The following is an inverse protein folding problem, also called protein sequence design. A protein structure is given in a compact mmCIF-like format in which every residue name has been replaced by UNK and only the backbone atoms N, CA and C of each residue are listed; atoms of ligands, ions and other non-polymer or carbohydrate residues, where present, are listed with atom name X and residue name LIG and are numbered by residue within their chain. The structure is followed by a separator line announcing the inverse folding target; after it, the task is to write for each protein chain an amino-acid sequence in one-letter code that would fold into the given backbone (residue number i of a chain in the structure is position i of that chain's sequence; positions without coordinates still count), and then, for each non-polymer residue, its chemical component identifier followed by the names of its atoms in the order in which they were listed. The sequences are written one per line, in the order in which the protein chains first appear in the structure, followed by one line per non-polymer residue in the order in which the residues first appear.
data_IF_993765751964
#
_entry.id   IF_993765751964
#
_cell.length_a   1.000
_cell.length_b   1.000
_cell.length_c   1.000
_cell.angle_alpha   90.00
_cell.angle_beta   90.00
_cell.angle_gamma   90.00
#
_symmetry.space_group_name_H-M   'P 1'
#
loop_
_entity.id
_entity.type
_entity.pdbx_description
1 polymer ?
#
# COMPACT_ATOMS: atom_id res chain seq x y z
N UNK A 1 5.59 18.55 -9.18
CA UNK A 1 4.25 18.41 -9.00
C UNK A 1 3.97 16.95 -8.72
N UNK A 2 2.57 16.86 -7.80
CA UNK A 2 1.58 15.96 -7.65
C UNK A 2 0.28 16.02 -8.16
N UNK A 3 -0.10 15.10 -8.94
CA UNK A 3 -1.61 15.03 -9.11
C UNK A 3 -1.97 13.92 -9.08
N UNK A 4 -3.83 13.57 -8.99
CA UNK A 4 -4.29 12.28 -9.35
C UNK A 4 -3.48 11.23 -10.22
N UNK A 5 -4.04 10.37 -9.82
CA UNK A 5 -3.99 9.14 -10.52
C UNK A 5 -4.65 9.05 -11.83
N UNK A 6 -4.29 8.93 -13.24
CA UNK A 6 -5.33 9.07 -14.42
C UNK A 6 -5.89 7.99 -14.23
N UNK A 7 -6.76 8.08 -14.79
CA UNK A 7 -7.71 6.99 -15.99
C UNK A 7 -7.07 6.64 -16.31
N UNK A 8 -6.69 5.03 -16.45
CA UNK A 8 -5.93 4.28 -17.45
C UNK A 8 -6.99 3.33 -18.19
N UNK A 9 -7.80 2.64 -17.80
CA UNK A 9 -8.77 1.67 -18.10
C UNK A 9 -10.92 2.03 -18.27
N UNK A 10 -11.29 1.12 -18.28
CA UNK A 10 -12.50 1.66 -18.08
C UNK A 10 -13.20 1.97 -16.89
N UNK A 11 -12.85 1.63 -15.55
CA UNK A 11 -13.01 2.00 -14.20
C UNK A 11 -11.78 3.20 -13.45
N UNK A 12 -11.89 4.42 -13.27
CA UNK A 12 -11.12 5.03 -12.31
C UNK A 12 -11.05 4.40 -11.10
N UNK A 13 -9.90 3.82 -10.89
CA UNK A 13 -9.46 3.26 -9.97
C UNK A 13 -8.56 3.13 -9.49
N UNK A 14 -7.83 3.23 -8.36
CA UNK A 14 -6.04 3.14 -8.25
C UNK A 14 -6.16 1.77 -7.34
N UNK A 15 -4.34 2.27 -7.38
CA UNK A 15 -4.04 0.46 -6.58
C UNK A 15 -3.75 1.41 -5.14
N UNK A 16 -4.26 0.54 -4.22
CA UNK A 16 -3.93 1.14 -2.76
C UNK A 16 -3.38 -0.12 -1.98
N UNK A 17 -2.42 0.17 -0.84
CA UNK A 17 -1.62 -0.91 -0.07
C UNK A 17 -1.75 -0.16 1.04
N UNK A 18 -1.51 -0.76 2.33
CA UNK A 18 -1.27 0.11 3.76
C UNK A 18 -0.26 -0.37 4.68
N UNK A 19 0.13 0.48 5.30
CA UNK A 19 1.13 -0.04 6.28
C UNK A 19 0.08 -0.34 7.40
N UNK A 20 0.30 -1.01 8.42
CA UNK A 20 -0.51 -2.08 9.37
C UNK A 20 0.16 -2.17 10.54
N UNK A 21 0.01 -1.01 12.16
CA UNK A 21 0.65 -2.34 13.48
C UNK A 21 -0.13 -3.60 13.37
N UNK A 22 0.81 -4.38 13.84
CA UNK A 22 0.27 -5.71 14.14
C UNK A 22 0.80 -6.26 15.50
N UNK A 23 0.11 -7.21 16.58
CA UNK A 23 0.64 -7.22 17.97
C UNK A 23 1.01 -8.56 17.63
N UNK A 24 1.68 -9.55 17.16
CA UNK A 24 1.86 -10.76 17.13
C UNK A 24 1.23 -11.96 18.34
N UNK A 25 0.81 -13.09 17.98
CA UNK A 25 0.40 -13.66 19.75
C UNK A 25 1.98 -14.24 19.86
N UNK A 26 2.01 -14.21 21.74
CA UNK A 26 3.34 -14.20 22.28
C UNK A 26 2.68 -14.73 23.39
N UNK A 27 3.14 -16.09 24.05
CA UNK A 27 2.40 -17.30 24.95
C UNK A 27 3.47 -16.08 26.42
N UNK A 28 4.36 -15.67 26.04
CA UNK A 28 4.87 -15.27 27.21
C UNK A 28 4.79 -13.41 27.51
N UNK A 29 3.89 -13.00 26.90
CA UNK A 29 3.50 -11.69 27.00
C UNK A 29 2.85 -11.26 28.08
N UNK A 30 2.75 -10.94 28.98
CA UNK A 30 1.89 -10.63 30.34
C UNK A 30 0.86 -9.70 29.64
N UNK A 31 -0.19 -9.31 30.73
CA UNK A 31 -1.39 -7.90 29.96
C UNK A 31 -0.90 -6.39 29.84
N UNK A 32 0.12 -6.72 31.22
CA UNK A 32 0.68 -4.77 30.79
C UNK A 32 1.61 -4.96 29.40
N UNK A 33 2.62 -5.49 29.46
CA UNK A 33 3.03 -5.42 28.07
C UNK A 33 2.26 -5.49 26.72
N UNK A 34 1.23 -6.60 26.99
CA UNK A 34 -0.05 -5.99 25.61
C UNK A 34 -0.83 -4.84 25.55
N UNK A 35 -1.02 -4.32 27.19
CA UNK A 35 -1.33 -3.18 26.73
C UNK A 35 -0.53 -1.72 26.58
N UNK A 36 0.47 -1.84 27.24
CA UNK A 36 1.37 -1.28 26.46
C UNK A 36 1.72 -1.30 25.11
N UNK A 37 2.01 -2.10 24.21
CA UNK A 37 1.80 -2.22 23.08
C UNK A 37 0.63 -1.55 22.22
N UNK A 38 -0.34 -1.89 22.76
CA UNK A 38 -1.80 -1.30 22.38
C UNK A 38 -1.59 0.04 22.37
N UNK A 39 -1.21 0.44 23.67
CA UNK A 39 -1.37 2.16 23.60
C UNK A 39 -0.52 2.96 22.66
N UNK A 40 0.81 2.21 22.45
CA UNK A 40 2.01 2.53 21.77
C UNK A 40 1.37 2.64 20.41
N UNK A 41 0.41 1.66 19.64
CA UNK A 41 0.06 1.43 18.91
C UNK A 41 -0.76 2.33 18.17
N UNK A 42 -2.03 3.34 19.15
CA UNK A 42 -2.97 3.74 19.44
C UNK A 42 -2.21 4.99 19.31
N UNK A 43 -1.43 5.22 19.89
CA UNK A 43 -0.77 6.98 19.86
C UNK A 43 0.24 7.07 18.58
N UNK A 44 1.03 5.96 18.05
CA UNK A 44 1.70 6.03 16.84
C UNK A 44 0.34 6.35 16.15
N UNK A 45 -0.68 6.11 15.55
CA UNK A 45 -1.51 6.20 14.79
C UNK A 45 -2.48 7.58 14.70
N UNK A 46 -2.76 7.86 16.32
CA UNK A 46 -3.20 9.06 16.74
C UNK A 46 -2.40 10.42 16.36
N UNK A 47 -1.64 10.20 17.46
CA UNK A 47 -0.75 11.27 17.69
C UNK A 47 0.59 11.48 17.02
N UNK A 48 1.28 10.27 16.26
CA UNK A 48 2.20 10.24 15.31
C UNK A 48 1.43 10.47 13.49
N UNK A 49 -0.13 10.42 13.46
CA UNK A 49 -0.52 10.68 12.09
C UNK A 49 -0.13 11.54 11.42
N UNK A 50 -0.37 12.63 11.71
CA UNK A 50 0.23 13.57 11.06
C UNK A 50 1.92 13.82 11.07
N UNK A 51 2.30 12.99 11.93
CA UNK A 51 3.83 13.38 11.27
C UNK A 51 4.42 12.77 10.23
N UNK A 52 3.48 11.30 10.13
CA UNK A 52 3.51 10.42 9.06
C UNK A 52 2.64 11.21 7.37
N UNK A 53 1.82 11.35 7.81
CA UNK A 53 1.24 12.31 6.49
C UNK A 53 2.17 13.01 6.01
N UNK A 54 3.23 13.45 6.89
CA UNK A 54 3.91 14.81 5.84
C UNK A 54 5.07 14.00 5.18
N UNK A 55 5.06 12.42 5.56
CA UNK A 55 6.20 11.85 4.37
C UNK A 55 5.18 11.59 3.32
N UNK A 56 3.78 12.28 2.80
CA UNK A 56 3.09 11.97 1.50
C UNK A 56 2.20 10.97 1.71
N UNK A 57 2.28 10.01 3.19
CA UNK A 57 0.69 8.96 2.99
C UNK A 57 0.12 9.71 3.69
N UNK A 58 -1.42 8.61 3.39
CA UNK A 58 -3.10 8.74 3.99
C UNK A 58 -2.88 8.35 4.73
N UNK A 59 -3.36 9.23 6.59
CA UNK A 59 -3.71 7.94 7.55
C UNK A 59 -4.83 7.62 7.34
N UNK A 60 -5.38 6.51 7.55
CA UNK A 60 -6.48 6.05 8.08
C UNK A 60 -7.46 6.55 9.12
N UNK A 61 -6.68 7.43 10.21
CA UNK A 61 -7.31 7.53 11.38
C UNK A 61 -8.11 9.43 10.95
N UNK A 62 -9.48 9.29 10.79
CA UNK A 62 -10.24 10.20 10.21
C UNK A 62 -10.09 12.02 11.06
N UNK A 63 -9.65 11.48 12.47
CA UNK A 63 -9.48 12.57 13.21
C UNK A 63 -8.05 13.20 12.59
N UNK A 64 -7.07 12.34 12.09
CA UNK A 64 -6.14 13.09 11.81
C UNK A 64 -6.20 13.56 10.03
N UNK A 65 -6.83 12.59 9.31
CA UNK A 65 -7.37 13.22 8.09
C UNK A 65 -8.20 14.86 7.76
N UNK A 66 -9.43 14.97 9.18
CA UNK A 66 -10.14 16.03 9.22
C UNK A 66 -9.28 17.31 9.89
N UNK A 67 -7.75 17.43 9.99
CA UNK A 67 -7.49 18.55 10.86
C UNK A 67 -6.93 19.29 9.36
N UNK A 68 -7.04 20.65 10.13
CA UNK A 68 -6.42 21.86 9.32
C UNK A 68 -4.89 21.85 9.02
N UNK A 69 -4.71 21.26 9.64
CA UNK A 69 -2.61 21.24 9.60
C UNK A 69 -2.97 19.79 8.86
N UNK A 70 -3.61 18.39 8.61
CA UNK A 70 -3.41 17.65 7.79
C UNK A 70 -3.73 18.61 5.97
N UNK A 71 -5.15 19.43 6.21
CA UNK A 71 -5.10 20.26 4.43
C UNK A 71 -3.92 21.10 4.11
N UNK A 72 -3.01 21.50 4.90
CA UNK A 72 -2.49 22.13 5.04
C UNK A 72 -1.03 22.11 4.61
N UNK A 73 -0.65 20.65 4.79
CA UNK A 73 0.29 19.81 3.68
C UNK A 73 0.53 20.21 2.98
N UNK A 74 1.44 19.86 1.78
CA UNK A 74 1.97 20.55 0.03
C UNK A 74 1.48 19.03 -0.30
N UNK A 75 0.75 19.68 -1.61
CA UNK A 75 -0.37 18.77 -2.52
C UNK A 75 -1.15 17.92 -2.17
N UNK A 76 -1.48 18.13 -0.82
CA UNK A 76 -2.55 17.04 0.39
C UNK A 76 -3.49 17.04 -1.01
N UNK A 77 -4.40 18.39 -1.33
CA UNK A 77 -5.60 18.31 -2.09
C UNK A 77 -5.59 17.81 -3.69
N UNK A 78 -4.15 17.35 -3.74
CA UNK A 78 -4.20 17.10 -5.58
C UNK A 78 -4.39 15.09 -5.58
N UNK A 79 -4.53 14.87 -4.34
CA UNK A 79 -4.67 13.48 -4.66
C UNK A 79 -5.61 12.47 -3.30
N UNK A 80 -5.62 13.41 -1.97
CA UNK A 80 -6.19 12.80 -1.40
C UNK A 80 -7.64 12.10 -1.42
N UNK A 81 -7.91 12.85 -2.59
CA UNK A 81 -9.41 11.85 -2.63
C UNK A 81 -9.21 10.71 -3.68
N UNK A 82 -7.95 10.25 -3.67
CA UNK A 82 -7.55 8.85 -4.47
C UNK A 82 -8.05 7.36 -3.51
N UNK A 83 -8.49 7.69 -2.16
CA UNK A 83 -8.96 7.06 -1.06
C UNK A 83 -10.22 6.15 -1.87
N UNK A 84 -10.73 7.50 -2.43
CA UNK A 84 -12.32 6.85 -2.57
C UNK A 84 -12.13 6.10 -3.89
N UNK A 85 -11.19 5.97 -4.90
CA UNK A 85 -10.69 5.00 -6.04
C UNK A 85 -10.03 4.12 -5.61
N UNK A 86 -9.41 3.77 -4.12
CA UNK A 86 -8.64 2.54 -3.89
C UNK A 86 -9.01 1.44 -4.17
N UNK A 87 -8.48 0.32 -4.57
CA UNK A 87 -8.48 -0.70 -4.72
C UNK A 87 -7.55 -1.86 -3.82
N UNK A 88 -7.88 -2.33 -2.81
CA UNK A 88 -7.17 -3.20 -2.30
C UNK A 88 -6.71 -4.88 -3.03
N UNK A 89 -5.51 -4.94 -3.02
CA UNK A 89 -5.21 -6.51 -3.63
C UNK A 89 -5.96 -7.64 -3.13
N UNK A 90 -6.45 -8.64 -3.82
CA UNK A 90 -7.55 -9.95 -3.58
C UNK A 90 -6.43 -10.22 -2.32
N UNK A 91 -7.14 -10.89 -1.41
CA UNK A 91 -6.57 -11.82 -0.27
C UNK A 91 -6.36 -12.97 -0.76
N UNK A 92 -4.57 -13.24 -1.47
CA UNK A 92 -4.27 -14.68 -2.07
C UNK A 92 -3.17 -14.73 -1.81
N UNK A 93 -2.79 -15.95 -0.94
CA UNK A 93 -1.78 -16.12 -0.26
C UNK A 93 -0.59 -16.34 -1.37
N UNK A 94 -0.98 -16.15 -2.58
CA UNK A 94 0.39 -16.22 -3.49
C UNK A 94 0.52 -14.47 -4.10
N UNK A 95 -0.05 -13.72 -3.14
CA UNK A 95 -0.42 -12.24 -3.92
C UNK A 95 1.19 -11.45 -4.20
N UNK A 96 1.96 -12.10 -3.00
CA UNK A 96 3.42 -11.22 -3.54
C UNK A 96 4.39 -11.86 -4.30
N UNK A 97 4.16 -12.91 -4.58
CA UNK A 97 4.77 -14.17 -5.69
C UNK A 97 4.38 -13.06 -7.10
N UNK A 98 3.28 -13.36 -6.83
CA UNK A 98 2.67 -12.61 -8.43
C UNK A 98 3.14 -11.34 -8.48
N UNK A 99 3.24 -10.55 -7.55
CA UNK A 99 3.13 -9.07 -7.78
C UNK A 99 4.58 -9.38 -7.75
N UNK A 100 5.78 -9.44 -7.01
CA UNK A 100 7.30 -9.49 -7.91
C UNK A 100 7.56 -9.96 -8.64
N UNK A 101 6.95 -11.28 -9.46
CA UNK A 101 6.84 -11.50 -11.04
C UNK A 101 6.29 -10.80 -11.79
N UNK A 102 5.16 -10.07 -11.79
CA UNK A 102 4.79 -8.93 -12.74
C UNK A 102 5.55 -7.95 -12.62
N UNK A 103 6.70 -7.44 -11.61
CA UNK A 103 7.59 -6.70 -11.38
C UNK A 103 8.59 -6.41 -12.48
N UNK A 104 9.37 -8.01 -11.75
CA UNK A 104 10.41 -8.65 -12.63
C UNK A 104 10.01 -8.64 -14.43
N UNK A 105 8.90 -8.95 -14.96
CA UNK A 105 8.39 -9.32 -16.07
C UNK A 105 8.51 -7.72 -16.90
N UNK A 106 7.79 -6.73 -16.47
CA UNK A 106 7.62 -5.45 -16.48
C UNK A 106 8.77 -4.95 -16.89
N UNK A 107 9.85 -4.98 -15.48
CA UNK A 107 11.16 -4.14 -16.19
C UNK A 107 11.84 -5.00 -17.10
N UNK A 108 11.84 -6.32 -17.43
CA UNK A 108 13.27 -6.85 -18.49
C UNK A 108 11.88 -5.92 -19.63
N UNK A 109 10.77 -5.69 -19.67
CA UNK A 109 10.03 -5.38 -21.13
C UNK A 109 10.90 -3.95 -21.28
N UNK A 110 10.61 -3.05 -20.28
CA UNK A 110 10.75 -1.36 -20.73
C UNK A 110 12.21 -1.10 -20.45
N UNK A 111 13.02 -2.07 -20.32
CA UNK A 111 14.37 -1.85 -20.53
C UNK A 111 14.77 -2.36 -21.85
N UNK A 112 13.78 -3.38 -22.31
CA UNK A 112 14.22 -3.92 -23.95
C UNK A 112 15.11 -4.83 -24.14
N UNK A 113 15.44 -5.69 -22.54
CA UNK A 113 15.86 -6.68 -22.77
C UNK A 113 14.48 -7.95 -23.19
N UNK A 114 13.49 -7.74 -22.91
CA UNK A 114 12.78 -8.61 -23.51
C UNK A 114 11.54 -8.32 -24.60
N UNK A 115 10.77 -8.54 -25.31
CA UNK A 115 9.71 -7.91 -25.77
C UNK A 115 8.44 -8.15 -25.21
N UNK A 116 7.43 -7.39 -25.38
CA UNK A 116 6.15 -7.39 -24.49
C UNK A 116 5.57 -8.93 -24.58
N UNK A 117 5.59 -10.02 -25.66
CA UNK A 117 5.31 -10.81 -25.53
C UNK A 117 6.19 -11.82 -24.85
N UNK A 118 7.40 -11.87 -25.02
CA UNK A 118 8.06 -12.71 -24.37
C UNK A 118 7.77 -12.85 -23.17
N UNK A 119 8.25 -11.60 -22.41
CA UNK A 119 8.02 -11.11 -21.03
C UNK A 119 6.83 -11.63 -20.66
N UNK A 120 5.91 -11.46 -20.89
CA UNK A 120 4.40 -11.80 -20.42
C UNK A 120 4.52 -13.46 -20.65
N UNK A 121 4.65 -14.53 -21.67
CA UNK A 121 5.12 -15.42 -21.45
C UNK A 121 6.11 -16.54 -20.18
N UNK A 122 6.91 -15.37 -20.25
CA UNK A 122 7.64 -16.20 -18.85
C UNK A 122 7.15 -15.80 -17.78
N UNK A 123 6.52 -14.28 -17.55
CA UNK A 123 5.97 -14.21 -16.44
C UNK A 123 4.25 -15.27 -16.07
N UNK A 124 4.02 -15.57 -17.01
CA UNK A 124 2.57 -16.66 -17.15
C UNK A 124 3.70 -18.24 -16.62
N UNK A 125 4.35 -18.84 -17.35
CA UNK A 125 5.07 -19.84 -16.61
C UNK A 125 6.00 -19.82 -15.51
N UNK A 126 6.27 -18.71 -14.85
CA UNK A 126 7.13 -18.74 -13.71
C UNK A 126 5.75 -18.66 -12.65
N UNK A 127 4.78 -17.67 -12.99
CA UNK A 127 3.62 -17.95 -11.92
C UNK A 127 3.31 -19.43 -11.76
N UNK A 128 2.67 -19.80 -12.84
CA UNK A 128 1.60 -20.96 -13.14
C UNK A 128 3.20 -22.17 -12.36
N UNK A 129 4.61 -22.38 -12.34
CA UNK A 129 5.05 -23.15 -11.66
C UNK A 129 5.28 -22.57 -10.03
N UNK A 130 5.10 -21.49 -9.26
CA UNK A 130 4.88 -21.56 -8.08
C UNK A 130 3.50 -21.32 -7.54
N UNK A 131 2.00 -22.05 -8.13
CA UNK A 131 1.36 -21.83 -7.89
C UNK A 131 0.77 -23.70 -7.76
N UNK A 132 1.59 -24.43 -8.24
CA UNK A 132 1.50 -25.85 -8.07
C UNK A 132 1.86 -26.12 -6.62
#
# INVERSE_FOLDING_TARGET
NVQSFPQLFDEDHCWADSHTFILPVNGDRDEDETKAAVEFMVAACKDGGLTWAGSGQIPANTEVTGNEEYAALPYRSNYQDEVEKAVLPAKNPHFYAMKDGMIQSLDTIWTGTNDAAAGIDALVDELSSNLE
#
